data_IF_597880281649
#
_entry.id   IF_597880281649
#
_cell.length_a   1.000
_cell.length_b   1.000
_cell.length_c   1.000
_cell.angle_alpha   90.00
_cell.angle_beta   90.00
_cell.angle_gamma   90.00
#
_symmetry.space_group_name_H-M   'P 1'
#
loop_
_entity.id
_entity.type
_entity.pdbx_description
1 polymer ?
#
# COMPACT_ATOMS: atom_id res chain seq x y z
N UNK A 1 -17.20 10.62 7.51
CA UNK A 1 -16.24 9.67 6.88
C UNK A 1 -17.26 8.36 6.47
N UNK A 2 -17.09 8.25 4.75
CA UNK A 2 -17.72 6.83 4.47
C UNK A 2 -16.85 5.94 3.77
N UNK A 3 -17.32 4.37 4.46
CA UNK A 3 -16.23 2.91 4.57
C UNK A 3 -16.97 2.97 2.97
N UNK A 4 -15.75 2.55 2.33
CA UNK A 4 -16.00 1.60 0.36
C UNK A 4 -15.30 0.46 1.17
N UNK A 5 -15.76 -0.55 1.25
CA UNK A 5 -15.27 -2.49 1.80
C UNK A 5 -14.98 -2.73 0.31
N UNK A 6 -13.96 -2.90 -0.66
CA UNK A 6 -13.42 -3.61 -1.28
C UNK A 6 -13.34 -5.09 -1.54
N UNK A 7 -13.88 -6.25 -1.87
CA UNK A 7 -13.23 -7.40 -1.65
C UNK A 7 -12.37 -7.96 -3.25
N UNK A 8 -11.08 -8.06 -2.56
CA UNK A 8 -10.30 -7.97 -3.45
C UNK A 8 -10.11 -9.00 -4.94
N UNK A 9 -11.40 -10.08 -4.10
CA UNK A 9 -11.19 -11.05 -5.43
C UNK A 9 -13.05 -11.40 -5.69
N UNK A 10 -13.49 -10.65 -5.08
CA UNK A 10 -14.95 -10.69 -6.06
C UNK A 10 -14.93 -10.11 -7.23
N UNK A 11 -14.00 -9.19 -7.93
CA UNK A 11 -13.85 -8.75 -9.26
C UNK A 11 -15.00 -7.72 -9.79
N UNK A 12 -15.25 -6.90 -8.70
CA UNK A 12 -16.13 -5.75 -9.07
C UNK A 12 -15.27 -4.44 -10.07
N UNK A 13 -16.42 -4.25 -10.55
CA UNK A 13 -16.13 -2.98 -12.11
C UNK A 13 -16.86 -2.02 -11.51
N UNK A 14 -15.81 -1.03 -11.22
CA UNK A 14 -16.28 0.70 -11.35
C UNK A 14 -16.23 1.43 -12.28
N UNK A 15 -16.70 2.42 -13.37
CA UNK A 15 -15.77 2.62 -14.19
C UNK A 15 -16.33 3.90 -13.57
N UNK A 16 -15.53 5.22 -13.66
CA UNK A 16 -15.71 6.59 -12.76
C UNK A 16 -14.85 7.15 -14.64
N UNK A 17 -16.17 8.18 -15.09
CA UNK A 17 -16.54 9.30 -16.37
C UNK A 17 -15.38 10.03 -16.02
N UNK A 18 -14.69 9.90 -17.61
CA UNK A 18 -13.32 10.72 -17.72
C UNK A 18 -13.45 12.67 -17.44
N UNK A 19 -12.58 12.79 -16.37
CA UNK A 19 -12.67 14.34 -16.02
C UNK A 19 -11.86 15.11 -17.22
N UNK A 20 -11.65 14.65 -18.20
CA UNK A 20 -11.24 15.47 -19.36
C UNK A 20 -9.62 15.79 -19.03
N UNK A 21 -9.21 15.78 -18.39
CA UNK A 21 -7.97 16.24 -17.88
C UNK A 21 -6.72 14.75 -16.82
N UNK A 22 -5.54 15.17 -16.85
CA UNK A 22 -5.04 14.04 -16.11
C UNK A 22 -5.47 14.35 -14.92
N UNK A 23 -5.29 13.49 -13.65
CA UNK A 23 -5.61 13.79 -12.10
C UNK A 23 -4.23 14.02 -11.95
N UNK A 24 -3.06 14.07 -11.84
CA UNK A 24 -1.66 14.48 -11.74
C UNK A 24 -0.92 15.27 -11.92
N UNK A 25 -1.12 15.55 -13.27
CA UNK A 25 -0.23 17.18 -13.93
C UNK A 25 -1.35 17.73 -14.44
N UNK A 26 -3.09 17.61 -14.04
CA UNK A 26 -3.97 18.32 -15.10
C UNK A 26 -3.70 18.92 -16.51
N UNK A 27 -3.08 18.17 -16.82
CA UNK A 27 -3.17 18.30 -18.34
C UNK A 27 -3.72 18.04 -19.10
N UNK A 28 -4.64 18.29 -20.15
CA UNK A 28 -5.84 18.29 -21.20
C UNK A 28 -5.55 17.79 -22.43
N UNK A 29 -3.76 17.78 -22.64
CA UNK A 29 -3.04 18.06 -23.96
C UNK A 29 -2.96 16.31 -23.88
N UNK A 30 -2.82 15.66 -25.17
CA UNK A 30 -2.19 14.47 -25.44
C UNK A 30 -3.24 13.38 -25.27
N UNK A 31 -2.46 12.13 -25.54
CA UNK A 31 -3.04 10.65 -24.93
C UNK A 31 -3.85 10.84 -23.76
N UNK A 32 -5.22 10.86 -23.15
CA UNK A 32 -4.82 10.09 -21.67
C UNK A 32 -5.45 8.93 -21.78
N UNK A 33 -5.20 7.89 -21.14
CA UNK A 33 -5.05 6.04 -21.15
C UNK A 33 -6.15 6.23 -19.41
N UNK A 34 -6.76 5.22 -18.83
CA UNK A 34 -7.06 4.99 -18.20
C UNK A 34 -6.24 4.62 -16.86
N UNK A 35 -7.07 5.13 -15.71
CA UNK A 35 -5.76 4.65 -14.35
C UNK A 35 -7.18 3.86 -13.43
N UNK A 36 -6.23 2.72 -12.98
CA UNK A 36 -6.75 2.61 -12.04
C UNK A 36 -6.58 2.67 -10.64
N UNK A 37 -6.93 2.96 -9.98
CA UNK A 37 -7.51 3.79 -8.55
C UNK A 37 -6.94 3.16 -7.82
N UNK A 38 -6.85 2.19 -7.42
CA UNK A 38 -6.35 0.60 -6.93
C UNK A 38 -5.72 0.34 -7.92
N UNK A 39 -4.11 -0.54 -7.87
CA UNK A 39 -3.41 -1.19 -8.73
C UNK A 39 -3.84 -2.29 -9.01
N UNK A 40 -4.10 -2.89 -10.30
CA UNK A 40 -4.81 -4.15 -10.74
C UNK A 40 -4.25 -5.23 -10.09
N UNK A 41 -2.73 -5.05 -9.93
CA UNK A 41 -2.00 -6.20 -9.45
C UNK A 41 -2.88 -6.81 -7.77
N UNK A 42 -3.41 -5.94 -7.34
CA UNK A 42 -4.32 -6.03 -6.05
C UNK A 42 -5.90 -6.42 -6.46
N UNK A 43 -6.48 -5.47 -6.83
CA UNK A 43 -7.40 -5.40 -7.08
C UNK A 43 -8.49 -6.00 -8.48
N UNK A 44 -7.52 -5.84 -9.36
CA UNK A 44 -8.00 -6.47 -10.63
C UNK A 44 -8.71 -5.65 -11.37
N UNK A 45 -10.05 -4.90 -11.45
CA UNK A 45 -10.74 -3.66 -12.04
C UNK A 45 -11.91 -3.34 -11.34
N UNK A 46 -11.27 -3.34 -10.47
CA UNK A 46 -12.15 -2.55 -9.13
C UNK A 46 -13.07 -1.12 -9.24
N UNK A 47 -12.21 -0.22 -9.42
CA UNK A 47 -11.98 1.00 -9.91
C UNK A 47 -11.07 1.24 -11.15
N UNK A 48 -11.91 2.12 -12.23
CA UNK A 48 -11.30 2.73 -13.14
C UNK A 48 -11.27 4.18 -13.42
N UNK A 49 -10.76 5.22 -13.38
CA UNK A 49 -11.18 6.47 -13.77
C UNK A 49 -10.76 6.23 -15.33
N UNK A 50 -11.66 6.73 -16.31
CA UNK A 50 -11.35 6.64 -17.97
C UNK A 50 -10.59 7.83 -18.09
N UNK A 51 -9.84 7.51 -18.97
CA UNK A 51 -8.98 8.50 -19.93
C UNK A 51 -8.68 10.20 -18.74
N UNK A 52 -8.23 9.59 -17.90
CA UNK A 52 -7.56 10.37 -16.38
C UNK A 52 -6.28 10.51 -16.08
N UNK A 53 -5.15 9.23 -16.66
CA UNK A 53 -3.76 9.74 -16.62
C UNK A 53 -3.01 9.91 -18.01
N UNK A 54 -2.04 10.94 -18.80
CA UNK A 54 -1.02 11.32 -19.07
C UNK A 54 -0.40 9.85 -19.58
N UNK A 55 0.37 9.74 -20.63
CA UNK A 55 1.47 9.02 -20.82
C UNK A 55 2.76 9.33 -20.05
N UNK A 56 2.67 10.60 -20.02
CA UNK A 56 4.24 10.87 -18.75
C UNK A 56 4.08 10.71 -17.50
N UNK A 57 2.81 11.12 -16.73
CA UNK A 57 2.69 10.50 -15.38
C UNK A 57 2.31 8.92 -15.09
N UNK A 58 1.67 8.23 -15.71
CA UNK A 58 1.70 6.81 -16.11
C UNK A 58 3.23 6.37 -16.22
N UNK A 59 4.02 7.03 -16.74
CA UNK A 59 5.23 6.16 -16.72
C UNK A 59 6.13 6.37 -15.66
N UNK A 60 6.02 7.37 -15.30
CA UNK A 60 6.31 7.94 -13.66
C UNK A 60 5.66 6.68 -12.63
N UNK A 61 4.73 7.09 -12.60
CA UNK A 61 3.83 5.97 -11.25
C UNK A 61 3.93 4.90 -11.73
N UNK A 62 3.90 4.23 -12.74
CA UNK A 62 4.42 2.77 -12.79
C UNK A 62 5.83 2.37 -12.54
N UNK A 63 7.15 3.03 -12.45
CA UNK A 63 8.12 2.79 -11.87
C UNK A 63 8.19 2.04 -10.80
N UNK A 64 7.42 2.99 -9.26
CA UNK A 64 7.89 2.44 -7.96
C UNK A 64 6.63 1.45 -7.71
N UNK A 65 5.82 2.35 -8.58
CA UNK A 65 3.92 0.92 -8.66
C UNK A 65 4.64 -0.64 -8.53
N UNK A 66 5.63 -0.59 -9.79
CA UNK A 66 6.38 -1.98 -10.02
C UNK A 66 7.01 -2.39 -8.78
N UNK A 67 7.92 -1.46 -8.23
CA UNK A 67 8.91 -2.29 -7.21
C UNK A 67 8.18 -2.46 -6.09
N UNK A 68 7.13 -2.09 -5.81
CA UNK A 68 6.22 -2.23 -4.73
C UNK A 68 5.31 -4.12 -5.44
N UNK A 69 5.10 -3.74 -6.35
CA UNK A 69 3.80 -4.54 -6.69
C UNK A 69 4.19 -5.88 -6.80
N UNK A 70 5.89 -5.79 -7.86
CA UNK A 70 6.66 -7.20 -8.04
C UNK A 70 7.50 -7.30 -7.34
N UNK A 71 8.55 -6.70 -6.82
CA UNK A 71 8.98 -6.90 -5.64
C UNK A 71 9.19 -7.34 -4.40
N UNK A 72 8.31 -6.18 -3.90
CA UNK A 72 7.77 -6.79 -1.94
C UNK A 72 6.91 -7.53 -2.36
N UNK A 73 5.28 -7.16 -2.58
CA UNK A 73 4.50 -7.76 -2.32
C UNK A 73 4.28 -9.41 -3.84
N UNK A 74 5.44 -9.31 -4.53
CA UNK A 74 5.08 -9.80 -5.42
C UNK A 74 4.86 -11.75 -5.13
N UNK A 75 5.64 -12.21 -3.90
CA UNK A 75 6.07 -13.88 -3.78
C UNK A 75 3.89 -13.78 -2.93
N UNK A 76 3.95 -12.56 -1.91
CA UNK A 76 2.60 -12.66 -1.25
C UNK A 76 1.03 -12.69 -2.03
N UNK A 77 1.02 -12.28 -3.15
CA UNK A 77 0.41 -11.55 -4.46
C UNK A 77 0.12 -13.30 -5.04
N UNK A 78 1.30 -14.12 -5.30
CA UNK A 78 1.50 -15.49 -5.56
C UNK A 78 0.83 -16.51 -4.80
N UNK A 79 0.97 -16.04 -3.55
CA UNK A 79 0.21 -16.85 -2.44
C UNK A 79 -1.16 -16.90 -2.23
N UNK A 80 -1.83 -15.50 -2.52
CA UNK A 80 -3.00 -15.31 -1.88
C UNK A 80 -4.09 -14.73 -3.69
N UNK A 81 -2.86 -15.96 -4.33
CA UNK A 81 -3.86 -16.00 -6.13
C UNK A 81 -4.33 -14.43 -6.47
N UNK A 82 -3.71 -13.38 -6.07
CA UNK A 82 -4.07 -11.92 -6.40
C UNK A 82 -3.83 -11.62 -8.08
N UNK A 83 -4.72 -10.40 -8.71
CA UNK A 83 -4.96 -10.49 -9.90
C UNK A 83 -3.38 -10.81 -11.09
N UNK A 84 -3.72 -11.18 -12.01
CA UNK A 84 -2.16 -10.79 -12.67
C UNK A 84 -2.91 -10.62 -14.21
N UNK A 85 -1.80 -10.09 -15.47
CA UNK A 85 -2.01 -9.97 -16.44
C UNK A 85 -0.95 -11.95 -17.48
N UNK A 86 -0.47 -12.01 -16.50
CA UNK A 86 0.77 -12.63 -17.05
C UNK A 86 0.54 -13.95 -16.09
N UNK A 87 -0.25 -15.06 -15.58
CA UNK A 87 0.08 -16.21 -14.96
C UNK A 87 0.82 -16.84 -14.91
N UNK A 88 1.27 -17.05 -15.99
CA UNK A 88 2.72 -17.95 -16.18
C UNK A 88 3.85 -17.11 -16.13
N UNK A 89 4.38 -15.79 -15.64
CA UNK A 89 4.92 -15.33 -15.26
C UNK A 89 5.60 -15.01 -13.86
N UNK A 90 3.93 -16.06 -12.93
CA UNK A 90 4.06 -16.15 -11.41
C UNK A 90 5.10 -16.70 -10.81
N UNK A 91 6.02 -16.25 -9.94
CA UNK A 91 6.86 -17.32 -9.25
C UNK A 91 6.47 -18.64 -9.00
N UNK A 92 6.83 -19.57 -9.39
CA UNK A 92 6.59 -20.56 -8.58
C UNK A 92 7.74 -21.40 -7.44
N UNK A 93 8.89 -20.05 -6.95
CA UNK A 93 9.58 -20.76 -6.04
C UNK A 93 10.19 -19.61 -5.80
N UNK A 94 10.11 -19.49 -4.23
CA UNK A 94 10.65 -18.21 -3.42
C UNK A 94 12.32 -18.56 -2.68
N UNK A 95 13.09 -17.97 -2.60
CA UNK A 95 14.90 -18.17 -2.35
C UNK A 95 14.61 -17.30 -0.92
N UNK A 96 14.60 -18.27 -0.36
CA UNK A 96 14.50 -17.27 1.12
C UNK A 96 16.24 -17.35 1.53
N UNK A 97 16.62 -16.38 2.38
CA UNK A 97 17.86 -16.79 2.77
C UNK A 97 17.82 -16.51 4.39
N UNK A 98 18.38 -17.86 4.84
CA UNK A 98 19.12 -18.17 6.33
C UNK A 98 20.15 -17.77 6.63
N UNK A 99 19.86 -16.96 8.09
CA UNK A 99 21.18 -16.97 8.58
C UNK A 99 21.16 -17.16 10.07
N UNK A 100 22.48 -17.79 10.93
CA UNK A 100 22.56 -17.96 12.08
C UNK A 100 22.62 -16.54 13.03
N UNK A 101 21.88 -16.18 14.09
CA UNK A 101 22.37 -15.66 15.03
C UNK A 101 22.51 -16.00 16.51
N UNK A 102 23.20 -14.91 17.33
CA UNK A 102 23.35 -15.17 18.50
C UNK A 102 21.68 -14.92 19.89
N UNK A 103 21.86 -15.18 20.80
CA UNK A 103 20.61 -14.77 21.40
C UNK A 103 20.07 -13.87 21.09
N UNK A 104 20.89 -12.44 21.23
CA UNK A 104 20.46 -10.99 20.94
C UNK A 104 20.13 -10.96 19.46
N UNK A 105 20.06 -11.64 18.22
CA UNK A 105 19.53 -11.93 17.29
C UNK A 105 20.57 -11.09 16.15
N UNK A 106 22.02 -10.59 16.55
CA UNK A 106 23.49 -10.21 16.14
C UNK A 106 23.49 -11.76 14.80
N UNK A 107 24.14 -10.96 13.51
CA UNK A 107 24.46 -12.32 12.70
C UNK A 107 26.01 -12.93 13.20
N UNK A 108 25.69 -14.45 13.11
CA UNK A 108 26.74 -15.20 13.48
C UNK A 108 27.38 -15.46 11.69
N UNK A 109 26.71 -16.23 11.46
CA UNK A 109 27.35 -16.77 10.05
C UNK A 109 26.20 -17.02 8.73
N UNK A 110 26.33 -16.63 7.52
CA UNK A 110 25.77 -16.55 6.03
C UNK A 110 24.98 -18.48 6.14
N UNK A 111 24.12 -18.87 6.09
CA UNK A 111 23.76 -20.19 5.65
C UNK A 111 23.16 -20.47 4.43
N UNK A 112 23.11 -19.38 3.86
CA UNK A 112 22.81 -19.76 2.38
C UNK A 112 21.42 -19.51 2.13
N UNK A 113 20.85 -19.50 0.72
CA UNK A 113 19.61 -19.61 0.52
C UNK A 113 19.15 -21.05 0.54
N UNK A 114 17.50 -21.08 0.05
CA UNK A 114 17.04 -22.52 0.01
C UNK A 114 15.71 -21.90 -0.99
N UNK A 115 15.73 -22.39 -2.05
CA UNK A 115 14.65 -22.22 -2.81
C UNK A 115 13.62 -23.03 -2.43
N UNK A 116 12.01 -22.86 -2.01
CA UNK A 116 11.25 -22.78 -1.84
C UNK A 116 10.00 -22.58 -2.93
N UNK A 117 9.35 -24.26 -2.66
CA UNK A 117 7.87 -23.72 -3.48
C UNK A 117 6.77 -22.92 -2.91
N UNK A 118 6.22 -22.06 -3.80
CA UNK A 118 5.19 -20.73 -3.30
C UNK A 118 4.42 -21.44 -2.06
N UNK A 119 3.99 -22.67 -2.33
CA UNK A 119 3.02 -23.46 -2.09
C UNK A 119 3.11 -23.77 -0.58
N UNK A 120 4.67 -24.29 0.13
CA UNK A 120 5.42 -24.36 0.43
C UNK A 120 6.00 -23.08 1.90
N UNK A 121 6.13 -21.90 1.33
CA UNK A 121 6.65 -20.97 1.59
C UNK A 121 5.84 -20.46 2.86
N UNK A 122 6.31 -19.85 3.75
CA UNK A 122 5.40 -19.45 5.12
C UNK A 122 4.52 -18.16 3.97
N UNK A 123 3.66 -17.80 4.79
CA UNK A 123 3.01 -16.49 4.14
C UNK A 123 3.65 -15.61 5.03
N UNK A 124 3.87 -14.30 4.02
CA UNK A 124 4.49 -12.83 4.12
C UNK A 124 4.50 -11.88 3.88
N UNK A 125 3.92 -10.94 4.33
CA UNK A 125 3.16 -9.80 4.08
C UNK A 125 4.06 -8.70 5.02
N UNK A 126 5.05 -7.79 4.02
CA UNK A 126 5.57 -7.08 4.09
C UNK A 126 5.05 -5.81 3.83
N UNK A 127 4.98 -4.75 4.52
CA UNK A 127 4.20 -3.08 4.54
C UNK A 127 5.25 -1.97 5.40
N UNK A 128 5.04 -1.00 4.79
CA UNK A 128 5.51 0.23 5.97
C UNK A 128 4.90 0.69 7.44
N UNK A 129 5.53 0.66 8.49
CA UNK A 129 4.31 1.48 8.93
C UNK A 129 4.99 2.35 9.66
N UNK A 130 3.93 3.58 9.79
CA UNK A 130 4.26 5.33 9.95
C UNK A 130 3.52 5.70 11.26
N UNK A 131 4.69 6.50 11.92
CA UNK A 131 3.74 7.23 12.42
C UNK A 131 2.40 8.50 11.64
N UNK A 132 1.81 8.77 12.65
CA UNK A 132 0.34 9.69 11.94
C UNK A 132 1.39 10.76 11.00
N UNK A 133 0.81 11.08 9.52
CA UNK A 133 1.51 12.23 9.01
C UNK A 133 1.31 13.48 9.46
N UNK A 134 2.64 14.37 9.45
CA UNK A 134 2.73 15.21 9.91
C UNK A 134 2.12 16.08 10.09
N UNK A 135 0.65 16.51 9.42
CA UNK A 135 0.03 17.49 8.96
C UNK A 135 -0.82 17.63 10.11
N UNK A 136 -1.15 16.21 10.45
CA UNK A 136 -2.09 15.91 11.56
C UNK A 136 -2.16 15.67 13.11
N UNK A 137 -0.81 15.91 13.11
CA UNK A 137 -0.01 15.76 14.41
C UNK A 137 0.83 17.09 14.85
N UNK A 138 1.26 17.19 16.41
CA UNK A 138 2.40 17.65 16.83
C UNK A 138 3.64 17.34 16.01
N UNK A 139 4.49 18.57 16.11
CA UNK A 139 5.77 17.80 15.44
C UNK A 139 6.34 16.91 16.89
N UNK A 140 7.08 15.96 16.21
CA UNK A 140 7.54 14.40 16.91
C UNK A 140 9.48 14.67 17.04
N UNK A 141 10.23 13.67 17.35
CA UNK A 141 11.15 13.63 17.01
C UNK A 141 11.64 13.25 15.64
N UNK A 142 12.42 13.55 14.99
CA UNK A 142 13.15 13.28 13.55
C UNK A 142 13.32 11.31 13.90
N UNK A 143 13.94 10.91 14.79
CA UNK A 143 13.82 9.80 14.68
C UNK A 143 12.36 8.98 14.98
N UNK A 144 11.32 9.10 15.15
CA UNK A 144 10.33 8.75 14.90
C UNK A 144 8.98 8.80 13.91
N UNK A 145 9.72 10.08 13.40
CA UNK A 145 9.16 10.08 11.78
C UNK A 145 9.38 9.68 10.74
N UNK A 146 10.27 8.48 11.07
CA UNK A 146 10.71 7.31 9.50
C UNK A 146 10.37 6.74 10.09
N UNK A 147 9.52 5.99 10.46
CA UNK A 147 8.66 4.66 11.10
C UNK A 147 9.59 3.33 10.69
N UNK A 148 8.63 2.40 10.44
CA UNK A 148 9.76 1.00 10.43
C UNK A 148 8.95 -0.25 9.53
N UNK A 149 9.32 -1.04 8.77
CA UNK A 149 8.90 -1.97 8.44
C UNK A 149 8.39 -2.79 9.06
N UNK A 150 7.15 -2.95 8.72
CA UNK A 150 6.03 -4.02 9.35
C UNK A 150 5.30 -5.47 8.70
N UNK A 151 5.61 -6.76 9.24
CA UNK A 151 5.41 -7.37 8.57
C UNK A 151 4.57 -8.62 8.93
N UNK A 152 3.64 -9.00 8.79
CA UNK A 152 3.26 -10.63 8.93
C UNK A 152 4.04 -11.21 8.03
N UNK A 153 3.92 -12.44 9.03
CA UNK A 153 5.08 -14.02 8.60
C UNK A 153 3.93 -14.71 9.59
N UNK A 154 3.89 -16.12 8.58
CA UNK A 154 3.47 -17.54 9.23
C UNK A 154 4.35 -17.89 10.13
N UNK A 155 4.67 -18.04 11.29
CA UNK A 155 5.52 -18.40 12.15
C UNK A 155 5.59 -19.88 12.18
N UNK A 156 4.74 -20.09 12.06
CA UNK A 156 4.84 -22.20 12.50
C UNK A 156 5.56 -22.67 10.96
N UNK A 157 5.13 -22.54 9.56
CA UNK A 157 5.92 -22.71 8.30
C UNK A 157 7.47 -22.42 8.77
N UNK A 158 7.62 -20.61 8.69
CA UNK A 158 8.74 -20.36 9.05
C UNK A 158 9.87 -21.48 10.00
N UNK A 159 9.20 -21.78 11.26
CA UNK A 159 9.64 -22.35 12.29
C UNK A 159 9.89 -23.81 11.70
N UNK A 160 9.27 -24.56 11.00
CA UNK A 160 9.51 -25.56 9.99
C UNK A 160 10.96 -25.35 9.47
N UNK A 161 10.73 -24.66 8.47
CA UNK A 161 11.74 -24.33 7.87
C UNK A 161 13.09 -23.73 8.22
N UNK A 162 13.02 -23.25 9.48
CA UNK A 162 14.36 -22.88 9.90
C UNK A 162 15.17 -23.98 10.93
N UNK A 163 14.07 -25.02 11.43
CA UNK A 163 14.48 -26.20 12.26
C UNK A 163 15.10 -27.20 11.59
N UNK A 164 14.86 -27.13 10.20
CA UNK A 164 15.30 -27.98 8.69
C UNK A 164 16.60 -27.55 8.51
N UNK A 165 16.85 -26.04 8.33
CA UNK A 165 17.97 -26.00 8.04
C UNK A 165 18.98 -25.70 9.16
N UNK A 166 18.80 -25.54 10.43
CA UNK A 166 18.99 -25.85 12.04
C UNK A 166 20.00 -27.23 11.95
N UNK A 167 18.98 -28.48 11.35
CA UNK A 167 19.32 -30.03 11.86
C UNK A 167 20.66 -30.05 10.90
N UNK A 168 20.47 -29.53 9.25
CA UNK A 168 21.79 -29.79 8.15
C UNK A 168 22.59 -29.16 8.53
N UNK A 169 22.70 -27.98 9.09
CA UNK A 169 23.88 -27.12 9.30
C UNK A 169 24.45 -27.26 10.63
N UNK A 170 23.75 -27.46 11.86
CA UNK A 170 24.12 -27.61 13.05
C UNK A 170 24.05 -26.48 13.52
N UNK A 171 23.50 -25.27 12.84
CA UNK A 171 22.89 -24.00 13.44
C UNK A 171 22.13 -24.17 14.66
N UNK A 172 22.37 -23.51 15.75
CA UNK A 172 21.48 -22.93 17.22
C UNK A 172 20.36 -22.59 16.58
N UNK A 173 20.80 -21.08 16.26
CA UNK A 173 18.94 -20.19 16.46
C UNK A 173 19.02 -20.19 14.69
N UNK A 174 18.51 -20.28 13.94
CA UNK A 174 18.18 -20.10 12.66
C UNK A 174 16.99 -18.81 12.40
N UNK A 175 17.33 -17.59 12.14
CA UNK A 175 16.45 -16.76 11.45
C UNK A 175 16.58 -16.75 10.00
N UNK A 176 15.52 -16.12 9.48
CA UNK A 176 14.94 -16.42 7.71
C UNK A 176 14.65 -14.98 7.58
N UNK A 177 15.54 -14.15 6.07
CA UNK A 177 14.87 -13.17 6.00
C UNK A 177 13.62 -13.19 4.83
N UNK A 178 12.89 -12.26 4.87
CA UNK A 178 11.89 -12.72 4.16
C UNK A 178 11.37 -11.63 3.40
N UNK A 179 12.12 -10.60 3.09
CA UNK A 179 11.83 -9.48 2.25
C UNK A 179 12.59 -8.38 2.78
N UNK A 180 12.54 -7.22 1.78
CA UNK A 180 12.67 -5.80 2.21
C UNK A 180 11.61 -5.26 1.76
N UNK A 181 10.94 -3.85 2.23
CA UNK A 181 10.20 -2.77 2.22
C UNK A 181 11.09 -1.70 1.60
N UNK A 182 10.74 -1.05 0.50
CA UNK A 182 10.81 0.56 0.36
C UNK A 182 9.43 1.50 0.96
N UNK A 183 10.11 2.11 1.98
CA UNK A 183 9.53 2.82 2.43
C UNK A 183 8.65 4.01 1.24
N UNK A 184 9.92 4.26 0.94
CA UNK A 184 9.72 5.67 -0.65
C UNK A 184 8.76 5.13 -1.09
N UNK A 185 8.74 4.11 -1.98
CA UNK A 185 7.58 3.80 -3.36
C UNK A 185 6.80 3.41 -2.69
N UNK A 186 6.39 2.61 -1.23
CA UNK A 186 4.92 2.10 -1.06
C UNK A 186 4.43 3.41 -0.24
N UNK A 187 4.85 4.38 0.50
CA UNK A 187 4.15 5.52 0.49
C UNK A 187 3.81 5.92 -0.81
N UNK A 188 4.32 6.19 -1.55
CA UNK A 188 4.02 7.27 -2.75
C UNK A 188 2.98 6.51 -3.61
N UNK A 189 2.94 4.96 -3.69
CA UNK A 189 1.99 4.41 -4.34
C UNK A 189 0.55 4.48 -3.46
N UNK A 190 0.74 4.63 -1.92
CA UNK A 190 -0.38 4.78 -1.05
C UNK A 190 -1.26 6.13 -1.43
N UNK A 191 0.04 7.10 -1.33
CA UNK A 191 -0.44 8.91 -2.16
C UNK A 191 -0.80 8.52 -3.47
N UNK A 192 -0.50 8.01 -4.26
CA UNK A 192 -1.54 7.73 -5.81
C UNK A 192 -2.97 7.17 -5.23
N UNK A 193 -2.24 6.55 -4.82
CA UNK A 193 -4.31 5.68 -4.75
C UNK A 193 -4.78 6.41 -3.90
N UNK A 194 -4.94 7.22 -2.78
CA UNK A 194 -5.76 8.19 -2.21
C UNK A 194 -6.14 9.24 -3.30
N UNK A 195 -5.31 9.86 -3.84
CA UNK A 195 -5.31 10.60 -4.83
C UNK A 195 -6.47 10.28 -5.82
N UNK A 196 -6.36 9.58 -6.40
CA UNK A 196 -7.08 9.13 -7.20
C UNK A 196 -8.29 8.57 -6.97
N UNK A 197 -8.62 8.10 -5.86
CA UNK A 197 -9.70 7.36 -5.49
C UNK A 197 -10.04 8.90 -4.52
N UNK A 198 -9.80 9.96 -4.03
CA UNK A 198 -10.66 10.82 -3.64
C UNK A 198 -11.00 11.79 -5.40
N UNK A 199 -10.28 11.94 -6.38
CA UNK A 199 -10.80 12.13 -7.72
C UNK A 199 -11.75 11.40 -7.99
N UNK A 200 -12.14 9.96 -8.30
CA UNK A 200 -12.73 8.99 -8.54
C UNK A 200 -14.36 9.75 -7.88
N UNK A 201 -14.23 9.54 -6.44
CA UNK A 201 -15.55 9.73 -5.33
C UNK A 201 -15.95 11.72 -5.94
N UNK A 202 -14.94 12.24 -5.70
CA UNK A 202 -15.50 13.93 -5.73
C UNK A 202 -15.30 14.49 -6.83
N UNK A 203 -14.36 14.02 -7.78
CA UNK A 203 -13.88 14.80 -9.11
C UNK A 203 -12.57 15.80 -8.68
N UNK A 204 -12.00 15.54 -9.52
CA UNK A 204 -10.80 16.55 -9.49
C UNK A 204 -10.48 17.90 -8.98
N UNK A 205 -11.63 18.69 -9.07
CA UNK A 205 -11.82 20.25 -8.85
C UNK A 205 -12.45 20.52 -7.77
N UNK A 206 -12.92 19.18 -7.01
CA UNK A 206 -13.26 19.19 -5.51
C UNK A 206 -12.39 19.37 -4.39
N UNK A 207 -11.67 19.65 -4.41
CA UNK A 207 -9.98 19.55 -3.77
C UNK A 207 -8.77 20.54 -4.19
N UNK A 208 -8.11 20.77 -3.27
CA UNK A 208 -6.75 21.49 -3.92
C UNK A 208 -5.76 20.15 -3.29
N UNK A 209 -5.28 19.71 -4.85
CA UNK A 209 -4.35 18.16 -3.71
C UNK A 209 -2.79 18.80 -3.73
N UNK A 210 -2.48 17.79 -2.71
CA UNK A 210 -1.16 17.99 -1.68
C UNK A 210 -0.29 16.98 -2.12
N UNK A 211 -1.01 16.13 -2.83
CA UNK A 211 -0.16 14.71 -3.29
C UNK A 211 0.73 14.78 -4.58
N UNK A 212 0.39 15.51 -5.68
CA UNK A 212 1.36 15.95 -6.84
C UNK A 212 2.42 15.65 -6.98
N UNK A 213 2.99 16.72 -6.47
CA UNK A 213 4.65 16.47 -6.32
C UNK A 213 5.19 14.87 -5.58
N UNK A 214 4.71 14.48 -4.96
CA UNK A 214 5.10 13.03 -3.97
C UNK A 214 4.66 12.35 -5.31
N UNK A 215 3.54 12.04 -5.99
CA UNK A 215 3.42 10.68 -6.72
C UNK A 215 3.96 11.43 -8.11
N UNK A 216 3.86 12.78 -9.05
CA UNK A 216 5.09 12.90 -10.14
C UNK A 216 6.80 13.04 -9.49
N UNK A 217 6.59 11.93 -8.07
CA UNK A 217 8.41 11.83 -7.98
C UNK A 217 9.27 13.47 -7.91
N UNK A 218 8.93 14.09 -7.33
CA UNK A 218 9.21 15.65 -7.36
C UNK A 218 9.57 15.85 -6.15
N UNK A 219 9.09 15.48 -5.21
CA UNK A 219 9.26 15.24 -3.75
C UNK A 219 9.60 13.81 -3.16
N UNK A 220 10.18 13.71 -2.12
CA UNK A 220 10.44 12.60 -1.04
C UNK A 220 10.21 13.05 0.17
N UNK A 221 9.37 13.81 0.78
CA UNK A 221 8.77 13.75 1.92
C UNK A 221 7.13 13.57 2.34
N UNK A 222 7.21 12.03 2.04
CA UNK A 222 6.41 11.68 2.60
C UNK A 222 5.58 11.54 3.66
N UNK A 223 6.26 11.42 5.28
CA UNK A 223 5.84 11.54 6.10
C UNK A 223 4.69 13.22 6.34
N UNK A 224 5.27 13.86 5.61
CA UNK A 224 3.84 15.32 5.50
C UNK A 224 2.72 14.90 5.55
N UNK A 225 2.25 13.82 4.56
CA UNK A 225 0.80 13.71 4.01
C UNK A 225 0.77 12.52 4.32
N UNK A 226 1.55 11.49 4.22
CA UNK A 226 1.16 9.50 4.54
C UNK A 226 2.08 9.29 5.64
N UNK A 227 1.28 8.74 6.42
CA UNK A 227 1.10 8.36 7.50
C UNK A 227 0.49 6.81 7.87
N UNK A 228 0.40 6.48 9.48
CA UNK A 228 -1.02 5.12 9.59
C UNK A 228 -1.69 6.03 10.94
N UNK A 229 -3.10 5.10 11.14
CA UNK A 229 -3.75 5.68 12.07
C UNK A 229 -3.39 5.09 13.50
N UNK A 230 -3.43 5.19 14.45
CA UNK A 230 -2.78 4.48 15.34
C UNK A 230 -4.32 4.29 16.27
N UNK A 231 -5.05 5.23 16.60
CA UNK A 231 -6.42 5.15 16.97
C UNK A 231 -7.32 4.10 16.47
N UNK A 232 -7.65 4.13 15.55
CA UNK A 232 -8.76 3.47 14.62
C UNK A 232 -8.39 1.64 15.41
N UNK A 233 -8.79 0.59 16.04
CA UNK A 233 -8.63 -0.61 15.60
C UNK A 233 -9.16 -0.52 13.96
N UNK A 234 -8.35 -1.88 13.93
CA UNK A 234 -9.14 -2.91 12.50
C UNK A 234 -10.20 -2.84 12.50
N UNK A 235 -11.04 -2.58 11.37
CA UNK A 235 -12.87 -2.96 11.23
C UNK A 235 -12.37 -4.59 11.27
N UNK A 236 -13.18 -5.24 12.21
CA UNK A 236 -13.34 -6.68 11.04
C UNK A 236 -13.66 -7.26 10.29
N UNK A 237 -12.01 -7.82 10.17
CA UNK A 237 -12.53 -8.48 8.21
C UNK A 237 -12.97 -10.23 8.40
N UNK A 238 -13.90 -10.38 8.40
CA UNK A 238 -15.12 -10.87 8.16
C UNK A 238 -13.92 -12.24 7.05
N UNK A 239 -13.97 -12.14 5.76
CA UNK A 239 -13.62 -12.78 4.69
C UNK A 239 -12.29 -13.18 4.13
N UNK A 240 -10.99 -11.82 5.08
CA UNK A 240 -9.35 -12.36 4.68
C UNK A 240 -9.04 -11.60 3.33
N UNK A 241 -9.73 -11.37 2.72
CA UNK A 241 -9.31 -10.88 1.57
C UNK A 241 -9.91 -9.69 0.94
N UNK A 242 -9.69 -8.60 1.63
CA UNK A 242 -10.68 -7.06 1.78
C UNK A 242 -9.08 -6.17 1.77
N UNK A 243 -9.59 -4.68 1.12
CA UNK A 243 -9.59 -3.85 1.08
C UNK A 243 -10.10 -2.30 1.94
N UNK A 244 -9.99 -1.65 2.61
CA UNK A 244 -11.00 -1.11 2.84
C UNK A 244 -10.45 0.30 3.02
N UNK A 245 -11.56 1.02 2.77
CA UNK A 245 -11.05 2.61 1.81
C UNK A 245 -11.54 3.27 2.72
N UNK A 246 -11.81 4.11 3.46
CA UNK A 246 -12.77 5.31 3.98
C UNK A 246 -11.70 6.73 3.77
N UNK A 247 -13.04 7.73 3.36
CA UNK A 247 -12.81 9.35 2.67
C UNK A 247 -13.78 9.71 3.78
N UNK A 248 -13.01 11.10 4.32
CA UNK A 248 -13.57 12.06 5.03
C UNK A 248 -12.94 13.44 5.28
N UNK A 249 -13.17 14.22 6.24
CA UNK A 249 -12.16 15.30 6.37
C UNK A 249 -12.03 15.07 7.88
N UNK A 250 -10.46 15.27 7.98
CA UNK A 250 -9.78 15.17 9.37
C UNK A 250 -10.62 16.00 10.46
N UNK A 251 -10.71 14.77 11.69
CA UNK A 251 -11.41 15.67 12.69
C UNK A 251 -10.30 16.10 13.78
N UNK A 252 -10.25 17.28 13.57
CA UNK A 252 -9.12 17.75 14.53
C UNK A 252 -7.64 18.36 14.24
N UNK A 253 -6.79 18.37 14.95
CA UNK A 253 -5.72 18.89 14.33
C UNK A 253 -5.48 20.36 13.71
N UNK A 254 -4.54 20.94 13.47
CA UNK A 254 -4.77 22.67 13.49
C UNK A 254 -4.74 23.38 12.23
N UNK A 255 -5.51 22.33 11.27
CA UNK A 255 -5.53 22.60 9.56
C UNK A 255 -7.32 22.23 9.60
N UNK A 256 -7.77 22.97 9.15
CA UNK A 256 -8.94 22.50 8.84
C UNK A 256 -9.52 22.18 7.11
N UNK A 257 -10.58 21.56 7.05
CA UNK A 257 -10.88 21.03 5.36
C UNK A 257 -9.91 19.78 5.34
N UNK A 258 -9.24 19.43 6.09
CA UNK A 258 -8.22 18.21 5.22
C UNK A 258 -9.23 17.32 4.93
N UNK A 259 -9.11 16.87 3.40
CA UNK A 259 -9.41 15.37 3.02
C UNK A 259 -8.62 14.68 3.26
N UNK A 260 -8.89 13.39 4.17
CA UNK A 260 -7.83 12.50 4.40
C UNK A 260 -8.81 11.01 3.58
N UNK A 261 -7.71 10.32 3.36
CA UNK A 261 -7.92 8.52 3.19
C UNK A 261 -7.18 7.88 3.76
N UNK A 262 -8.51 7.16 4.43
CA UNK A 262 -7.72 6.05 5.43
C UNK A 262 -7.84 4.84 4.54
N UNK A 263 -6.83 3.74 4.26
CA UNK A 263 -7.03 2.40 4.16
C UNK A 263 -6.01 1.73 4.50
N UNK A 264 -6.60 0.07 4.54
CA UNK A 264 -6.25 -1.02 5.26
C UNK A 264 -5.94 -2.28 4.06
N UNK A 265 -4.94 -2.95 3.76
CA UNK A 265 -4.68 -3.90 3.06
C UNK A 265 -4.64 -4.93 3.51
N UNK A 266 -5.65 -6.08 3.78
CA UNK A 266 -5.87 -7.45 4.43
C UNK A 266 -6.13 -7.16 5.86
N UNK A 267 -6.46 -6.60 6.58
CA UNK A 267 -6.93 -6.16 7.98
C UNK A 267 -6.73 -7.09 8.95
N UNK A 268 -7.45 -8.60 8.69
CA UNK A 268 -7.31 -9.79 9.23
C UNK A 268 -5.98 -10.48 9.65
N UNK A 269 -4.78 -10.00 8.67
CA UNK A 269 -3.57 -10.00 8.65
C UNK A 269 -2.87 -8.84 10.07
N UNK A 270 -3.57 -8.08 10.56
CA UNK A 270 -3.11 -6.83 11.39
C UNK A 270 -2.35 -5.81 10.93
N UNK A 271 -2.39 -5.74 9.25
CA UNK A 271 -1.93 -4.79 8.62
C UNK A 271 -2.00 -3.72 9.31
N UNK A 272 -1.49 -2.64 9.11
CA UNK A 272 -1.05 -1.18 9.41
C UNK A 272 -2.39 -0.34 8.50
N UNK A 273 -3.25 0.55 9.17
CA UNK A 273 -4.09 1.15 8.64
C UNK A 273 -3.27 2.37 8.44
N UNK A 274 -3.34 2.76 7.05
CA UNK A 274 -2.47 3.96 6.31
C UNK A 274 -3.16 5.55 6.36
N UNK A 275 -3.09 6.35 6.75
CA UNK A 275 -3.78 7.71 6.54
C UNK A 275 -3.09 8.45 5.76
N UNK A 276 -3.53 8.52 4.54
CA UNK A 276 -2.96 9.81 3.68
C UNK A 276 -3.86 11.10 3.63
N UNK A 277 -3.22 12.30 3.82
CA UNK A 277 -3.61 13.79 3.51
C UNK A 277 -3.85 14.39 1.90
N UNK A 278 -5.00 14.08 1.88
CA UNK A 278 -4.75 14.16 0.31
C UNK A 278 -5.03 15.66 -0.15
N UNK A 279 -5.62 16.60 0.36
CA UNK A 279 -5.39 17.86 0.06
C UNK A 279 -6.46 18.47 0.54
N UNK A 280 -6.75 20.20 0.61
CA UNK A 280 -7.67 20.68 1.11
C UNK A 280 -8.90 20.40 0.42
N UNK A 281 -9.88 20.04 1.13
CA UNK A 281 -11.72 20.09 0.32
C UNK A 281 -11.84 21.58 -0.10
N UNK A 282 -12.62 21.63 -1.38
CA UNK A 282 -13.19 23.12 -1.42
C UNK A 282 -14.32 22.77 -1.65
N UNK A 283 -15.24 21.76 -1.55
CA UNK A 283 -16.87 21.55 -1.63
C UNK A 283 -16.99 20.78 0.07
N UNK A 284 -18.14 21.29 0.36
CA UNK A 284 -18.54 20.38 1.58
C UNK A 284 -18.58 18.81 1.37
N UNK A 285 -17.12 18.15 1.45
CA UNK A 285 -17.14 16.71 1.47
C UNK A 285 -18.08 15.91 2.36
N UNK A 286 -18.51 16.16 3.82
CA UNK A 286 -19.96 16.44 4.59
C UNK A 286 -21.39 15.51 3.60
N UNK A 287 -21.68 17.10 3.05
CA UNK A 287 -22.68 16.57 2.16
C UNK A 287 -22.71 16.09 1.12
N UNK A 288 -21.52 15.83 0.63
CA UNK A 288 -21.44 14.90 -0.88
C UNK A 288 -21.44 13.37 0.06
N UNK A 289 -20.62 13.49 1.13
CA UNK A 289 -20.74 11.73 1.36
C UNK A 289 -22.57 11.29 1.68
N UNK A 290 -23.22 12.57 2.36
CA UNK A 290 -24.57 12.35 2.88
C UNK A 290 -25.88 12.44 1.55
N UNK A 291 -25.13 12.31 0.44
CA UNK A 291 -25.80 12.38 -0.93
C UNK A 291 -26.56 13.89 -1.00
N UNK A 292 -26.42 14.72 -0.68
CA UNK A 292 -27.47 15.89 -0.45
C UNK A 292 -26.84 17.11 -1.33
N UNK A 293 -26.03 16.91 -2.15
CA UNK A 293 -25.50 17.42 -3.59
C UNK A 293 -24.82 16.57 -4.75
#
# INVERSE_FOLDING_TARGET
MELSVFELDKGQTLRVKSPGKCIYCGSNQGKLRDEHVIPYALAANTIILEKSCCETCQNIVQRYEQEVLKKQLGVFRAQVDAPTRRPKDRPTHVDLHFVEVNADGQLIRDLGFRSIPINEAPIAFHLWASPMPRRLRDPADPAVDSGCPWSFLDKEAAYILCRKVAKDTGANHVAVNTGQVSRLHYLRSLAKTAHAFAAAKFGVDAFEPFLTDLILNRSHDVAEYVGDDPFTAPTEDIDGHTLQIFLGEAIGGPERRLLVARFQLYPFLNSPAHLVVVGKALVDIGARLRGEV
#
